data_IF_584474464077
#
_entry.id   IF_584474464077
#
_cell.length_a   1.000
_cell.length_b   1.000
_cell.length_c   1.000
_cell.angle_alpha   90.00
_cell.angle_beta   90.00
_cell.angle_gamma   90.00
#
_symmetry.space_group_name_H-M   'P 1'
#
loop_
_entity.id
_entity.type
_entity.pdbx_description
1 polymer ?
#
# COMPACT_ATOMS: atom_id res chain seq x y z
N UNK A 1 21.88 7.50 -2.80
CA UNK A 1 21.19 8.62 -2.26
C UNK A 1 22.03 9.57 -1.08
N UNK A 2 22.00 10.14 -0.58
CA UNK A 2 22.72 10.88 0.27
C UNK A 2 21.98 11.01 1.74
N UNK A 3 22.03 11.75 2.76
CA UNK A 3 21.62 11.59 3.90
C UNK A 3 20.06 12.71 3.53
N UNK A 4 20.15 13.86 3.00
CA UNK A 4 19.38 14.67 2.53
C UNK A 4 17.70 13.88 2.02
N UNK A 5 18.55 13.19 1.00
CA UNK A 5 17.20 12.70 -0.36
C UNK A 5 16.72 11.02 0.61
N UNK A 6 17.74 10.71 1.87
CA UNK A 6 17.53 9.23 2.23
C UNK A 6 16.14 9.97 2.93
N UNK A 7 15.98 11.03 3.90
CA UNK A 7 15.25 11.56 5.04
C UNK A 7 14.23 11.90 4.60
N UNK A 8 14.29 12.41 3.39
CA UNK A 8 12.53 13.17 2.58
C UNK A 8 12.07 11.71 1.85
N UNK A 9 12.91 10.25 0.99
CA UNK A 9 12.31 9.41 0.83
C UNK A 9 11.90 8.10 2.24
N UNK A 10 12.50 8.63 3.33
CA UNK A 10 11.88 8.03 4.75
C UNK A 10 10.55 8.72 5.51
N UNK A 11 10.68 9.98 4.87
CA UNK A 11 9.28 10.57 5.19
C UNK A 11 8.40 10.75 4.52
N UNK A 12 8.60 9.96 3.15
CA UNK A 12 7.63 9.95 2.05
C UNK A 12 7.19 8.46 2.49
N UNK A 13 7.82 7.84 2.74
CA UNK A 13 7.59 5.95 3.12
C UNK A 13 6.17 6.06 3.42
N UNK A 14 4.81 5.59 3.14
CA UNK A 14 4.08 5.11 4.12
C UNK A 14 3.74 3.56 3.55
N UNK A 15 3.17 2.68 4.23
CA UNK A 15 2.68 1.24 4.65
C UNK A 15 1.16 1.41 3.21
N UNK A 16 0.67 0.30 3.64
CA UNK A 16 -0.55 -0.68 3.18
C UNK A 16 -1.58 0.44 4.09
N UNK A 17 -2.79 1.46 3.58
CA UNK A 17 -3.69 1.73 4.53
C UNK A 17 -5.02 0.80 5.06
N UNK A 18 -5.33 0.48 6.42
CA UNK A 18 -6.14 -0.17 6.95
C UNK A 18 -7.19 0.59 8.17
N UNK A 19 -8.08 0.69 7.55
CA UNK A 19 -8.85 1.11 7.97
C UNK A 19 -10.69 1.18 8.08
N UNK A 20 -11.29 1.22 9.12
CA UNK A 20 -12.59 1.32 8.99
C UNK A 20 -13.30 2.79 9.05
N UNK A 21 -14.00 2.73 8.14
CA UNK A 21 -14.77 3.88 8.22
C UNK A 21 -15.78 4.52 9.59
N UNK A 22 -15.54 5.47 9.88
CA UNK A 22 -16.30 5.99 11.03
C UNK A 22 -17.80 5.48 11.09
N UNK A 23 -18.15 6.42 9.91
CA UNK A 23 -19.41 5.85 10.06
C UNK A 23 -20.26 4.86 10.17
N UNK A 24 -19.35 3.76 10.41
CA UNK A 24 -20.23 2.04 10.45
C UNK A 24 -19.13 1.60 11.58
N UNK A 25 -18.46 2.14 12.17
CA UNK A 25 -17.63 1.57 13.63
C UNK A 25 -18.50 1.12 14.35
N UNK A 26 -18.57 -0.01 14.95
CA UNK A 26 -19.31 -0.65 15.63
C UNK A 26 -20.80 -0.80 14.78
N UNK A 27 -21.65 -0.84 14.21
CA UNK A 27 -22.57 -0.93 13.40
C UNK A 27 -22.12 -2.49 13.20
N UNK A 28 -23.69 -3.13 13.18
CA UNK A 28 -23.75 -4.73 12.34
C UNK A 28 -24.41 -4.29 11.13
N UNK A 29 -23.52 -4.96 9.77
CA UNK A 29 -24.45 -4.26 8.70
C UNK A 29 -24.21 -5.71 7.67
N UNK A 30 -25.44 -5.66 7.07
CA UNK A 30 -26.02 -6.41 6.42
C UNK A 30 -25.66 -7.13 5.11
N UNK A 31 -25.42 -7.50 4.27
CA UNK A 31 -24.94 -7.98 3.26
C UNK A 31 -23.78 -7.20 2.50
N UNK A 32 -22.55 -7.33 3.40
CA UNK A 32 -21.52 -7.02 2.77
C UNK A 32 -20.20 -7.94 2.12
N UNK A 33 -19.93 -7.11 0.45
CA UNK A 33 -19.95 -7.44 -0.52
C UNK A 33 -18.20 -7.41 0.19
N UNK A 34 -17.28 -8.55 -0.11
CA UNK A 34 -15.47 -8.39 -0.39
C UNK A 34 -15.23 -8.69 -1.46
N UNK A 35 -14.06 -7.29 -1.89
CA UNK A 35 -13.35 -7.74 -2.91
C UNK A 35 -11.56 -7.34 -2.58
N UNK A 36 -10.93 -8.27 -2.79
CA UNK A 36 -9.65 -8.51 -2.71
C UNK A 36 -8.61 -8.28 -3.66
N UNK A 37 -7.44 -7.49 -3.94
CA UNK A 37 -6.59 -7.49 -4.82
C UNK A 37 -5.83 -8.79 -5.10
N UNK A 38 -5.98 -9.26 -6.06
CA UNK A 38 -4.89 -10.43 -6.67
C UNK A 38 -3.29 -9.94 -6.74
N UNK A 39 -2.76 -10.11 -5.71
CA UNK A 39 -1.18 -9.29 -5.14
C UNK A 39 -1.01 -7.82 -5.81
N UNK A 40 -1.22 -7.45 -5.06
CA UNK A 40 -1.51 -5.81 -4.78
C UNK A 40 -0.20 -5.51 -5.36
N UNK A 41 0.80 -5.83 -4.35
CA UNK A 41 2.57 -5.25 -4.54
C UNK A 41 2.96 -5.63 -5.60
N UNK A 42 2.70 -7.05 -5.63
CA UNK A 42 3.38 -7.73 -7.26
C UNK A 42 3.02 -7.00 -8.46
N UNK A 43 1.92 -6.99 -8.21
CA UNK A 43 1.18 -6.28 -9.76
C UNK A 43 2.05 -4.68 -10.05
N UNK A 44 1.98 -3.53 -9.15
CA UNK A 44 2.54 -2.57 -9.34
C UNK A 44 3.97 -2.72 -9.54
N UNK A 45 4.58 -3.56 -9.27
CA UNK A 45 6.03 -3.51 -9.41
C UNK A 45 6.11 -4.10 -10.97
N UNK A 46 5.34 -4.79 -11.30
CA UNK A 46 5.16 -5.17 -13.10
C UNK A 46 4.78 -4.04 -13.63
N UNK A 47 3.35 -3.64 -13.24
CA UNK A 47 2.86 -2.72 -14.30
C UNK A 47 2.77 -1.26 -14.22
N UNK A 48 3.81 -0.79 -13.31
CA UNK A 48 3.81 0.74 -13.24
C UNK A 48 5.72 1.12 -13.24
N UNK A 49 5.98 2.24 -13.69
CA UNK A 49 7.28 2.87 -13.90
C UNK A 49 7.67 3.35 -12.52
N UNK A 50 8.75 3.17 -12.34
CA UNK A 50 9.78 3.53 -11.00
C UNK A 50 10.62 4.20 -11.29
N UNK A 51 11.40 5.15 -10.12
CA UNK A 51 12.53 5.66 -10.02
C UNK A 51 13.49 4.66 -10.72
N UNK A 52 14.26 5.36 -11.75
CA UNK A 52 15.39 4.63 -12.56
C UNK A 52 16.21 5.21 -12.76
N UNK A 53 16.34 6.31 -11.88
CA UNK A 53 18.22 7.05 -11.66
C UNK A 53 18.48 7.75 -10.10
N UNK A 54 19.70 8.11 -10.13
CA UNK A 54 19.73 8.77 -8.97
C UNK A 54 18.95 9.87 -8.94
N UNK A 55 18.05 10.33 -7.95
CA UNK A 55 17.44 11.58 -7.40
C UNK A 55 18.57 13.04 -8.24
N UNK A 56 17.45 13.75 -8.57
CA UNK A 56 17.67 15.06 -9.19
C UNK A 56 16.93 16.31 -7.57
N UNK A 57 17.88 16.84 -7.57
CA UNK A 57 17.06 18.40 -6.40
C UNK A 57 16.53 19.28 -7.18
N UNK A 58 15.64 19.56 -7.02
CA UNK A 58 15.34 20.50 -8.09
C UNK A 58 14.51 21.77 -7.02
N UNK A 59 14.54 22.72 -6.69
CA UNK A 59 13.33 24.32 -7.08
C UNK A 59 12.80 24.39 -8.23
N UNK A 60 11.21 24.16 -7.59
CA UNK A 60 10.22 24.31 -8.37
C UNK A 60 10.04 26.40 -8.09
N UNK A 61 9.97 26.91 -9.74
CA UNK A 61 9.51 28.39 -9.61
C UNK A 61 8.07 28.52 -10.05
N UNK A 62 7.83 27.71 -10.57
CA UNK A 62 6.54 28.22 -10.79
C UNK A 62 5.29 27.01 -11.40
N UNK A 63 3.95 26.98 -11.21
CA UNK A 63 2.97 25.93 -11.18
C UNK A 63 3.06 24.98 -12.61
N UNK A 64 3.36 25.62 -13.59
CA UNK A 64 3.92 25.08 -14.94
C UNK A 64 4.98 24.01 -14.69
N UNK A 65 5.62 24.55 -14.35
CA UNK A 65 7.27 24.12 -13.79
C UNK A 65 6.80 22.72 -12.91
N UNK A 66 5.72 22.66 -11.89
CA UNK A 66 5.45 21.41 -10.97
C UNK A 66 4.65 20.58 -11.99
N UNK A 67 3.65 21.04 -12.70
CA UNK A 67 3.09 20.39 -13.16
C UNK A 67 3.90 19.45 -14.06
N UNK A 68 4.64 20.21 -15.06
CA UNK A 68 5.80 19.53 -15.96
C UNK A 68 6.82 18.08 -15.05
N UNK A 69 7.13 18.82 -14.24
CA UNK A 69 7.79 17.98 -13.51
C UNK A 69 6.98 16.28 -12.93
N UNK A 70 5.57 16.95 -12.62
CA UNK A 70 5.13 15.60 -11.97
C UNK A 70 4.33 14.30 -12.88
N UNK A 71 4.45 15.21 -14.55
CA UNK A 71 3.94 14.89 -15.59
C UNK A 71 5.53 13.62 -16.11
N UNK A 72 6.90 13.99 -15.83
CA UNK A 72 7.28 13.74 -16.64
C UNK A 72 8.49 12.71 -15.90
N UNK A 73 8.44 12.64 -14.68
CA UNK A 73 9.19 11.95 -13.33
C UNK A 73 8.54 11.38 -12.30
N UNK A 74 9.18 10.29 -11.92
CA UNK A 74 9.22 10.18 -10.77
C UNK A 74 9.39 11.61 -9.30
N UNK A 75 8.61 11.82 -8.77
CA UNK A 75 8.96 12.78 -7.86
C UNK A 75 8.31 12.69 -6.77
N UNK A 76 9.38 12.78 -5.69
CA UNK A 76 8.94 13.31 -3.98
C UNK A 76 8.96 14.56 -3.56
N UNK A 77 8.18 14.76 -2.49
CA UNK A 77 8.20 16.46 -2.61
C UNK A 77 7.80 16.71 -0.99
N UNK A 78 8.28 17.84 -0.41
CA UNK A 78 7.79 18.44 0.75
C UNK A 78 7.05 19.52 0.04
N UNK A 79 5.98 19.27 0.14
CA UNK A 79 4.58 20.32 0.04
C UNK A 79 3.63 20.93 1.04
N UNK A 80 3.74 22.09 1.31
CA UNK A 80 2.45 22.66 2.16
C UNK A 80 1.09 22.95 1.31
N UNK A 81 0.05 23.15 2.59
CA UNK A 81 -0.93 22.77 1.97
C UNK A 81 -1.60 24.15 3.00
N UNK A 82 -2.38 25.29 2.55
CA UNK A 82 -3.43 26.33 3.62
C UNK A 82 -4.90 26.01 3.24
N UNK A 83 -5.48 26.15 4.36
CA UNK A 83 -6.88 25.90 4.19
C UNK A 83 -7.18 24.33 3.28
N UNK A 84 -6.60 23.26 3.69
CA UNK A 84 -6.72 21.65 3.26
C UNK A 84 -8.34 21.42 4.03
N UNK A 85 -9.25 20.70 3.15
CA UNK A 85 -10.33 20.56 3.44
C UNK A 85 -11.05 18.92 2.74
N UNK A 86 -11.19 17.91 3.21
CA UNK A 86 -11.58 16.83 2.74
C UNK A 86 -13.01 17.37 2.11
N UNK A 87 -13.24 16.56 0.98
CA UNK A 87 -14.12 16.88 0.27
C UNK A 87 -14.72 15.68 0.03
N UNK A 88 -14.40 14.52 0.82
CA UNK A 88 -15.35 13.15 1.05
C UNK A 88 -15.95 13.31 2.75
N UNK A 89 -17.16 12.40 2.54
CA UNK A 89 -17.68 12.06 4.06
C UNK A 89 -16.23 11.00 5.01
N UNK A 90 -16.04 9.84 3.83
CA UNK A 90 -15.58 8.94 4.31
C UNK A 90 -14.08 9.30 4.73
N UNK A 91 -13.03 8.25 5.07
CA UNK A 91 -11.49 8.60 5.51
C UNK A 91 -10.83 9.02 4.59
N UNK A 92 -9.60 9.60 4.59
CA UNK A 92 -8.88 10.41 4.17
C UNK A 92 -7.68 9.87 3.71
N UNK A 93 -6.62 10.31 3.05
CA UNK A 93 -5.22 9.38 2.56
C UNK A 93 -4.78 10.12 3.69
N UNK A 94 -4.81 11.76 3.68
CA UNK A 94 -3.55 12.15 4.50
C UNK A 94 -3.20 11.88 5.97
N UNK A 95 -2.49 10.75 6.63
CA UNK A 95 -2.29 11.03 8.18
C UNK A 95 -2.02 12.03 8.83
N UNK A 96 -2.51 12.18 9.90
CA UNK A 96 -1.82 13.36 11.08
C UNK A 96 -0.25 13.32 11.53
N UNK A 97 0.05 11.89 11.51
CA UNK A 97 1.26 11.38 11.78
C UNK A 97 2.14 11.73 10.82
N UNK A 98 1.85 11.79 9.56
CA UNK A 98 2.98 12.11 8.49
C UNK A 98 2.67 13.90 8.09
N UNK A 99 1.98 14.42 8.92
CA UNK A 99 2.44 15.97 8.67
C UNK A 99 3.73 16.77 9.95
N UNK A 100 4.90 17.34 9.46
CA UNK A 100 5.92 17.29 10.41
C UNK A 100 5.93 18.99 10.19
N UNK A 101 4.70 19.50 9.80
CA UNK A 101 4.30 20.56 10.13
C UNK A 101 2.92 21.25 10.00
N UNK A 102 2.14 21.21 11.03
CA UNK A 102 0.27 21.12 11.11
C UNK A 102 0.02 22.35 11.92
N UNK A 103 -0.99 22.94 11.60
CA UNK A 103 -2.10 24.29 12.32
C UNK A 103 -3.40 23.85 12.34
N UNK A 104 -4.09 24.16 13.33
CA UNK A 104 -5.30 24.05 13.35
C UNK A 104 -6.14 22.88 13.06
N UNK A 105 -5.66 21.64 12.92
CA UNK A 105 -5.88 20.32 12.66
C UNK A 105 -7.42 19.93 13.19
N UNK A 106 -8.25 19.72 12.16
CA UNK A 106 -9.06 18.77 12.54
C UNK A 106 -9.00 17.08 11.85
N UNK A 107 -8.68 15.96 12.81
CA UNK A 107 -8.64 14.94 12.66
C UNK A 107 -9.94 14.36 13.18
N UNK A 108 -9.77 13.39 12.16
CA UNK A 108 -10.99 12.11 11.72
C UNK A 108 -10.39 10.57 11.96
N UNK A 109 -10.23 10.02 12.81
CA UNK A 109 -9.65 8.86 13.01
C UNK A 109 -7.96 8.69 12.32
N UNK A 110 -7.51 9.87 13.12
CA UNK A 110 -5.88 9.56 12.68
C UNK A 110 -5.50 10.23 11.64
N UNK A 111 -6.54 10.55 10.97
CA UNK A 111 -6.56 11.34 9.75
C UNK A 111 -6.89 13.06 9.51
N UNK A 112 -6.01 13.73 8.48
CA UNK A 112 -6.34 15.29 8.32
C UNK A 112 -7.38 15.05 7.70
N UNK A 113 -8.67 15.58 8.14
CA UNK A 113 -10.29 15.62 7.76
C UNK A 113 -10.17 17.44 7.42
N UNK A 114 -9.46 18.57 8.18
CA UNK A 114 -9.47 19.92 7.84
C UNK A 114 -8.17 20.80 8.45
N UNK A 115 -7.63 21.28 7.95
CA UNK A 115 -6.64 22.29 8.43
C UNK A 115 -6.22 23.49 7.73
N UNK A 116 -5.50 24.36 9.35
CA UNK A 116 -5.44 26.07 8.02
C UNK A 116 -4.22 26.16 7.80
N UNK A 117 -3.20 24.69 7.92
CA UNK A 117 -1.70 24.34 7.50
C UNK A 117 -1.21 23.19 7.34
N UNK A 118 -0.74 22.72 6.84
CA UNK A 118 0.21 21.42 6.93
C UNK A 118 1.37 20.97 5.71
N UNK A 119 2.42 21.14 6.55
CA UNK A 119 3.44 20.28 5.34
C UNK A 119 3.35 18.89 5.53
N UNK A 120 3.72 17.90 4.37
CA UNK A 120 3.97 16.93 4.47
C UNK A 120 4.87 15.82 2.89
N UNK A 121 5.78 15.15 3.43
CA UNK A 121 6.48 14.47 1.92
C UNK A 121 5.55 13.87 1.99
N UNK A 122 5.45 13.79 0.10
CA UNK A 122 4.28 12.99 -0.59
C UNK A 122 5.11 12.99 -1.99
N UNK A 123 4.81 11.63 -2.40
CA UNK A 123 5.21 11.22 -3.78
C UNK A 123 4.22 12.02 -5.02
N UNK A 124 4.42 12.07 -6.17
CA UNK A 124 3.45 12.41 -7.00
C UNK A 124 2.36 11.87 -7.55
N UNK A 125 2.23 10.47 -7.07
CA UNK A 125 1.11 9.46 -6.87
C UNK A 125 0.15 10.16 -5.85
N UNK A 126 0.87 9.87 -4.45
CA UNK A 126 -0.06 10.52 -3.91
C UNK A 126 -0.92 11.59 -3.41
N UNK A 127 -0.30 12.74 -4.39
CA UNK A 127 -0.47 13.96 -4.78
C UNK A 127 -1.72 14.26 -5.68
N UNK A 128 -1.92 12.90 -6.66
CA UNK A 128 -2.76 12.38 -7.28
C UNK A 128 -4.30 12.10 -6.70
N UNK A 129 -3.94 11.51 -6.12
CA UNK A 129 -4.92 10.68 -4.57
C UNK A 129 -5.32 11.93 -4.08
N UNK A 130 -4.54 12.81 -3.20
CA UNK A 130 -4.87 13.92 -2.42
C UNK A 130 -6.00 15.03 -3.19
N UNK A 131 -5.52 15.54 -4.45
CA UNK A 131 -6.48 15.69 -5.36
C UNK A 131 -8.01 14.97 -5.51
N UNK A 132 -8.31 13.95 -5.49
CA UNK A 132 -9.65 13.28 -5.35
C UNK A 132 -10.18 13.68 -4.13
N UNK A 133 -9.93 13.76 -2.74
CA UNK A 133 -10.21 13.99 -1.45
C UNK A 133 -10.15 15.06 -1.02
N UNK A 134 -9.30 15.93 -1.44
CA UNK A 134 -8.84 17.04 -0.44
C UNK A 134 -9.45 18.22 -2.12
N UNK A 135 -9.25 19.62 -0.88
CA UNK A 135 -9.82 20.70 -1.68
C UNK A 135 -8.67 21.87 -1.06
N UNK A 136 -7.42 22.30 -1.56
CA UNK A 136 -7.10 23.33 -0.58
C UNK A 136 -7.06 25.02 -1.20
N UNK A 137 -7.23 26.11 -0.48
CA UNK A 137 -6.77 27.27 -1.03
C UNK A 137 -5.61 27.49 -1.98
N UNK A 138 -4.34 27.35 -1.20
CA UNK A 138 -2.66 27.28 -1.54
C UNK A 138 -2.16 25.92 -1.55
N UNK A 139 -1.31 26.03 -2.61
CA UNK A 139 -0.46 24.80 -2.47
C UNK A 139 1.29 25.41 -2.52
N UNK A 140 2.40 24.95 -1.75
CA UNK A 140 3.75 25.34 -2.20
C UNK A 140 4.85 23.93 -1.88
N UNK A 141 5.16 24.23 -3.13
CA UNK A 141 6.31 23.15 -2.74
C UNK A 141 7.64 23.38 -1.97
N UNK A 142 7.89 23.15 -1.01
CA UNK A 142 9.12 23.49 -0.20
C UNK A 142 10.42 22.60 -0.41
N UNK A 143 10.23 21.56 -0.84
CA UNK A 143 11.39 20.98 -1.87
C UNK A 143 10.99 19.74 -2.54
N UNK A 144 11.71 19.30 -3.22
CA UNK A 144 11.66 18.14 -4.41
C UNK A 144 13.01 17.62 -4.89
N UNK A 145 12.64 16.65 -5.10
CA UNK A 145 13.28 15.41 -5.61
C UNK A 145 12.49 14.69 -7.14
N UNK A 146 13.54 14.77 -8.17
CA UNK A 146 12.92 14.14 -9.29
C UNK A 146 14.30 12.81 -9.35
N UNK A 147 13.31 11.65 -10.08
CA UNK A 147 13.63 10.55 -10.99
C UNK A 147 13.55 10.51 -12.23
N UNK A 148 14.18 10.10 -13.25
CA UNK A 148 13.66 9.75 -14.82
C UNK A 148 13.01 8.15 -14.84
N UNK A 149 11.97 7.92 -15.14
CA UNK A 149 10.35 6.86 -14.58
C UNK A 149 10.93 5.65 -15.72
N UNK A 150 11.29 4.25 -15.53
CA UNK A 150 10.85 3.53 -16.13
C UNK A 150 10.59 2.36 -15.72
N UNK A 151 10.06 1.07 -16.52
CA UNK A 151 9.65 -0.13 -15.82
C UNK A 151 10.97 -0.80 -15.01
N UNK A 152 10.47 -1.55 -14.06
CA UNK A 152 11.93 -2.32 -13.02
C UNK A 152 12.42 -3.06 -14.32
N UNK A 153 13.76 -3.50 -13.91
CA UNK A 153 14.54 -3.84 -14.65
C UNK A 153 13.68 -5.31 -15.09
N UNK A 154 14.38 -6.02 -16.43
CA UNK A 154 13.46 -7.48 -16.95
C UNK A 154 13.35 -8.34 -16.05
N UNK A 155 14.48 -8.60 -15.95
CA UNK A 155 15.11 -9.40 -14.75
C UNK A 155 14.57 -9.86 -13.51
N UNK A 156 14.12 -8.89 -13.27
CA UNK A 156 13.51 -8.22 -11.66
C UNK A 156 11.98 -8.82 -11.84
N UNK A 157 11.44 -8.32 -12.96
CA UNK A 157 9.82 -8.39 -13.27
C UNK A 157 9.91 -9.89 -13.67
N UNK A 158 10.75 -10.78 -14.36
CA UNK A 158 10.52 -11.73 -14.45
C UNK A 158 10.60 -12.74 -13.78
N UNK A 159 11.69 -12.27 -12.47
CA UNK A 159 11.43 -13.10 -11.13
C UNK A 159 10.30 -12.67 -10.45
N UNK A 160 9.46 -11.86 -10.15
CA UNK A 160 8.39 -11.23 -9.83
C UNK A 160 7.05 -12.39 -10.44
N UNK A 161 7.38 -12.65 -11.74
CA UNK A 161 5.91 -13.33 -12.65
C UNK A 161 5.99 -14.70 -12.78
N UNK A 162 7.86 -15.15 -12.16
CA UNK A 162 8.00 -16.89 -11.49
C UNK A 162 7.41 -17.24 -10.19
N UNK A 163 7.58 -16.16 -9.35
CA UNK A 163 6.90 -16.56 -7.88
C UNK A 163 5.91 -16.32 -8.32
N UNK A 164 5.11 -15.62 -8.99
CA UNK A 164 3.60 -15.17 -8.65
C UNK A 164 3.25 -16.47 -9.58
N UNK A 165 3.84 -17.03 -10.66
CA UNK A 165 3.03 -18.20 -11.76
C UNK A 165 3.48 -19.53 -10.37
N UNK A 166 4.07 -19.64 -9.42
CA UNK A 166 4.92 -20.89 -8.67
C UNK A 166 3.10 -20.92 -7.18
N UNK A 167 2.99 -19.37 -6.88
CA UNK A 167 2.71 -19.40 -6.03
C UNK A 167 1.20 -19.56 -6.14
N UNK A 168 0.96 -18.94 -7.57
CA UNK A 168 -0.57 -19.82 -7.95
C UNK A 168 -0.82 -20.90 -7.95
N UNK A 169 -0.13 -21.74 -8.82
CA UNK A 169 0.00 -23.20 -9.43
C UNK A 169 -0.17 -24.18 -8.29
N UNK A 170 0.74 -23.51 -6.92
CA UNK A 170 1.16 -24.40 -5.94
C UNK A 170 -0.21 -24.61 -5.29
N UNK A 171 -1.26 -23.38 -5.10
CA UNK A 171 -1.74 -23.65 -4.07
C UNK A 171 -2.79 -24.32 -4.27
N UNK A 172 -3.11 -25.21 -2.86
CA UNK A 172 -3.77 -25.78 -2.90
C UNK A 172 -3.32 -27.42 -3.30
N UNK A 173 -2.88 -27.69 -3.71
CA UNK A 173 -1.95 -29.09 -4.16
C UNK A 173 -1.06 -29.75 -3.17
N UNK A 174 -1.42 -31.20 -2.71
CA UNK A 174 -1.26 -31.67 -1.85
C UNK A 174 0.30 -32.16 -1.61
N UNK A 175 0.75 -31.96 -0.57
CA UNK A 175 2.75 -32.22 -0.77
C UNK A 175 3.36 -31.33 -1.21
N UNK A 176 2.62 -30.19 -1.52
CA UNK A 176 3.20 -28.82 -1.76
C UNK A 176 3.09 -27.48 -1.50
N UNK A 177 2.50 -27.42 0.01
CA UNK A 177 2.66 -26.52 0.82
C UNK A 177 3.82 -26.04 0.99
N UNK A 178 4.73 -26.09 1.78
CA UNK A 178 5.91 -25.81 1.56
C UNK A 178 6.39 -24.80 0.47
N UNK A 179 6.67 -25.23 -0.32
CA UNK A 179 6.87 -25.08 -1.80
C UNK A 179 6.30 -23.78 -2.08
N UNK A 180 4.52 -23.83 -2.00
CA UNK A 180 3.49 -22.29 -1.88
C UNK A 180 4.07 -21.62 -1.21
N UNK A 181 4.27 -21.76 0.36
CA UNK A 181 3.89 -20.96 1.08
C UNK A 181 5.61 -20.25 0.80
N UNK A 182 6.81 -21.07 0.33
CA UNK A 182 7.94 -20.62 0.15
C UNK A 182 8.03 -19.20 -1.15
N UNK A 183 7.05 -19.87 -1.81
CA UNK A 183 6.94 -18.71 -3.15
C UNK A 183 6.08 -17.64 -2.78
N UNK A 184 5.47 -17.81 -1.67
CA UNK A 184 4.23 -16.49 -1.26
C UNK A 184 5.56 -15.39 -0.37
N UNK A 185 6.13 -16.42 0.21
CA UNK A 185 6.95 -15.24 1.31
C UNK A 185 8.21 -14.62 0.41
N UNK A 186 8.99 -15.27 -0.84
CA UNK A 186 9.50 -14.78 -1.45
C UNK A 186 9.11 -13.68 -2.33
N UNK A 187 7.89 -13.92 -2.89
CA UNK A 187 6.91 -12.53 -3.89
C UNK A 187 6.47 -11.71 -2.60
N UNK A 188 6.72 -11.77 -1.73
CA UNK A 188 6.64 -10.30 -0.34
C UNK A 188 8.08 -10.04 -0.31
N UNK A 189 8.39 -10.69 0.12
CA UNK A 189 9.76 -10.58 0.00
C UNK A 189 10.60 -9.27 -1.16
N UNK A 190 10.10 -9.62 -2.17
CA UNK A 190 10.28 -8.80 -2.98
C UNK A 190 10.25 -7.23 -3.44
N UNK A 191 8.75 -6.94 -2.40
CA UNK A 191 9.41 -5.24 -1.91
C UNK A 191 9.69 -4.55 -0.68
N UNK A 192 9.56 -5.79 -0.06
CA UNK A 192 10.13 -5.60 1.55
C UNK A 192 11.35 -5.53 1.96
N UNK A 193 12.52 -6.16 0.97
CA UNK A 193 14.09 -6.17 0.96
C UNK A 193 13.91 -4.72 0.12
N UNK A 194 13.44 -3.45 -0.40
CA UNK A 194 13.48 -2.33 -0.91
C UNK A 194 13.46 -1.65 -0.33
N UNK A 195 12.59 -1.64 0.70
CA UNK A 195 12.85 -1.05 1.95
C UNK A 195 13.70 -0.90 3.28
N UNK A 196 14.07 -1.61 3.62
CA UNK A 196 15.33 -2.15 4.51
C UNK A 196 16.07 -0.88 4.67
N UNK A 197 15.44 -0.63 5.96
CA UNK A 197 16.53 0.76 6.58
C UNK A 197 17.67 0.23 7.30
N UNK A 198 18.92 0.97 6.46
CA UNK A 198 20.62 0.66 6.73
C UNK A 198 20.50 1.01 8.21
N UNK A 199 19.90 2.53 8.45
CA UNK A 199 20.07 3.08 9.60
C UNK A 199 19.34 2.81 10.99
N UNK A 200 20.07 2.04 11.83
CA UNK A 200 19.52 1.68 13.23
C UNK A 200 20.00 1.78 14.10
N UNK A 201 19.29 2.51 15.36
CA UNK A 201 19.58 2.63 16.48
C UNK A 201 19.74 1.33 17.35
N UNK A 202 21.24 1.75 18.16
CA UNK A 202 21.56 0.66 19.04
C UNK A 202 20.99 0.65 20.26
N UNK A 203 20.29 -0.77 20.62
CA UNK A 203 19.78 -0.94 21.79
C UNK A 203 20.37 -1.47 22.66
N UNK A 204 20.63 -1.37 24.27
CA UNK A 204 21.27 -1.98 25.10
C UNK A 204 20.52 -2.12 26.50
N UNK A 205 21.07 -3.43 26.68
CA UNK A 205 20.60 -3.25 28.45
C UNK A 205 21.03 -3.42 29.27
N UNK A 206 20.92 -2.55 30.05
CA UNK A 206 21.91 -2.54 31.26
C UNK A 206 21.58 -2.76 32.95
N UNK A 207 20.17 -3.16 32.60
CA UNK A 207 19.27 -3.30 33.81
C UNK A 207 17.82 -2.38 33.32
N UNK A 208 17.97 -1.56 32.71
CA UNK A 208 16.99 -0.88 31.57
C UNK A 208 17.58 -0.62 30.22
N UNK A 209 16.49 -0.49 29.24
CA UNK A 209 16.90 -0.43 28.13
C UNK A 209 17.39 1.36 28.06
N UNK A 210 18.00 1.29 27.41
CA UNK A 210 19.26 2.26 26.77
C UNK A 210 19.04 2.16 24.77
N UNK A 211 18.72 3.88 24.65
CA UNK A 211 18.70 3.78 23.09
C UNK A 211 19.50 4.66 22.52
N UNK A 212 20.86 3.98 21.65
CA UNK A 212 21.87 5.19 21.26
C UNK A 212 21.52 5.76 19.54
N UNK A 213 20.88 6.86 19.47
CA UNK A 213 20.83 7.53 18.15
C UNK A 213 21.98 7.43 17.65
N UNK A 214 22.21 7.19 16.07
CA UNK A 214 23.22 7.63 15.19
C UNK A 214 23.67 9.03 15.28
N UNK A 215 24.65 9.52 15.20
CA UNK A 215 25.14 11.14 15.15
C UNK A 215 24.96 10.91 13.51
N UNK A 216 25.03 12.61 12.77
CA UNK A 216 25.18 12.74 11.25
C UNK A 216 26.32 11.90 10.79
N UNK A 217 27.69 12.02 11.36
CA UNK A 217 28.88 11.42 10.60
C UNK A 217 28.40 10.04 10.39
N UNK A 218 28.04 9.09 11.54
CA UNK A 218 27.52 7.59 11.88
C UNK A 218 26.50 8.08 10.64
N UNK A 219 25.46 8.36 10.20
CA UNK A 219 24.53 8.42 9.38
C UNK A 219 25.19 8.36 7.89
N UNK A 220 26.01 9.27 7.49
CA UNK A 220 26.72 9.61 6.25
C UNK A 220 27.73 8.36 5.73
N UNK A 221 28.56 7.56 6.71
CA UNK A 221 29.15 6.66 6.89
C UNK A 221 28.39 5.43 6.66
N UNK A 222 27.27 5.26 7.10
CA UNK A 222 26.38 4.11 7.13
C UNK A 222 25.62 3.83 6.09
N UNK A 223 24.90 5.01 5.04
CA UNK A 223 24.58 5.28 4.01
C UNK A 223 25.88 5.30 2.58
N UNK A 224 26.86 5.92 2.81
CA UNK A 224 27.87 5.28 1.90
C UNK A 224 28.10 4.14 1.85
N UNK A 225 28.81 3.19 3.05
CA UNK A 225 29.03 1.70 2.89
C UNK A 225 27.72 0.97 2.68
N UNK A 226 26.50 1.28 3.11
CA UNK A 226 25.55 0.66 2.44
C UNK A 226 25.47 0.96 0.62
N UNK A 227 25.20 1.95 0.24
CA UNK A 227 25.57 2.05 -0.91
C UNK A 227 27.10 1.45 -2.31
N UNK A 228 27.97 1.50 -1.45
CA UNK A 228 28.77 0.45 -2.02
C UNK A 228 29.40 -0.88 -1.86
N UNK A 229 28.15 -1.07 -1.34
CA UNK A 229 28.21 -3.06 -0.54
C UNK A 229 28.07 -3.62 -1.93
N UNK A 230 28.22 -4.45 -2.67
CA UNK A 230 28.68 -5.30 -3.57
C UNK A 230 27.23 -6.33 -3.29
N UNK A 231 26.62 -6.57 -2.21
CA UNK A 231 25.30 -7.09 -2.30
C UNK A 231 23.86 -6.28 -2.35
N UNK A 232 24.46 -5.16 -2.33
CA UNK A 232 22.63 -4.11 -2.61
C UNK A 232 22.35 -3.88 -4.00
N UNK A 233 21.37 -5.13 -4.41
CA UNK A 233 20.82 -4.63 -5.90
C UNK A 233 19.65 -3.52 -5.65
N UNK A 234 18.68 -3.65 -4.34
CA UNK A 234 17.60 -3.04 -4.67
C UNK A 234 17.29 -1.71 -3.98
N UNK A 235 16.77 -0.89 -4.40
CA UNK A 235 16.87 1.03 -4.52
C UNK A 235 15.55 1.21 -3.55
N UNK A 236 15.85 1.92 -2.18
CA UNK A 236 15.17 2.47 -1.53
C UNK A 236 13.88 3.06 -2.03
N UNK A 237 13.51 3.87 -3.16
CA UNK A 237 12.72 4.59 -4.00
C UNK A 237 11.44 3.51 -4.50
N UNK A 238 12.13 2.60 -4.72
CA UNK A 238 11.57 1.48 -5.08
C UNK A 238 10.41 1.09 -4.49
N UNK A 239 10.49 0.88 -3.51
CA UNK A 239 9.60 0.10 -2.38
C UNK A 239 8.77 1.87 -1.96
N UNK A 240 9.29 2.99 -1.63
CA UNK A 240 8.04 4.04 -1.69
C UNK A 240 7.16 4.12 -2.95
N UNK A 241 7.68 4.09 -3.72
CA UNK A 241 6.48 4.10 -4.78
C UNK A 241 5.87 2.74 -5.22
N UNK A 242 6.38 2.05 -4.91
CA UNK A 242 5.08 0.46 -4.68
C UNK A 242 4.83 1.03 -3.97
N UNK A 243 4.24 0.78 -2.46
CA UNK A 243 2.76 1.41 -1.27
C UNK A 243 2.48 2.54 -2.23
N UNK A 244 3.03 3.40 -2.28
CA UNK A 244 2.18 4.89 -3.03
C UNK A 244 1.28 4.34 -4.44
N UNK A 245 1.75 3.68 -5.45
CA UNK A 245 0.38 3.23 -6.28
C UNK A 245 -0.41 1.76 -5.50
N UNK A 246 0.16 1.29 -4.66
CA UNK A 246 -1.15 0.39 -4.00
C UNK A 246 -1.75 1.16 -3.43
N UNK A 247 -1.93 2.05 -2.36
CA UNK A 247 -2.63 3.04 -1.98
C UNK A 247 -3.56 3.41 -3.02
N UNK A 248 -2.58 4.39 -3.99
CA UNK A 248 -3.77 4.97 -5.51
C UNK A 248 -4.59 3.78 -5.90
N UNK A 249 -4.60 2.48 -5.78
CA UNK A 249 -5.14 1.72 -6.63
C UNK A 249 -6.35 0.87 -5.31
N UNK A 250 -6.03 1.10 -4.25
CA UNK A 250 -6.74 0.76 -2.83
C UNK A 250 -7.78 2.23 -3.04
N UNK A 251 -7.05 3.36 -2.53
CA UNK A 251 -7.99 4.88 -2.86
C UNK A 251 -8.79 5.25 -3.84
N UNK A 252 -8.80 4.50 -5.30
CA UNK A 252 -9.40 4.93 -6.14
C UNK A 252 -11.02 4.03 -5.73
N UNK A 253 -10.81 2.61 -5.53
CA UNK A 253 -11.57 2.19 -5.04
C UNK A 253 -12.91 2.88 -4.11
N UNK A 254 -11.89 3.27 -2.66
CA UNK A 254 -12.57 3.72 -2.00
C UNK A 254 -13.34 5.24 -2.06
N UNK A 255 -13.34 5.60 -3.00
CA UNK A 255 -13.11 6.89 -3.74
C UNK A 255 -14.74 6.94 -4.50
N UNK A 256 -14.70 5.37 -5.06
CA UNK A 256 -15.50 5.32 -6.30
C UNK A 256 -16.60 4.58 -5.38
N UNK A 257 -16.73 3.57 -4.12
CA UNK A 257 -17.85 3.35 -3.46
C UNK A 257 -17.99 4.55 -2.55
N UNK A 258 -18.27 5.40 -2.42
CA UNK A 258 -18.82 6.65 -1.58
C UNK A 258 -18.83 6.13 -0.22
N UNK A 259 -20.12 6.15 0.44
CA UNK A 259 -20.70 6.12 1.35
C UNK A 259 -21.02 4.47 1.61
N UNK A 260 -21.15 3.64 0.58
CA UNK A 260 -20.87 2.11 0.27
C UNK A 260 -19.82 1.51 1.27
N UNK A 261 -18.83 2.36 1.11
CA UNK A 261 -17.27 1.65 2.02
C UNK A 261 -17.32 1.29 3.28
N UNK A 262 -17.27 0.67 3.62
CA UNK A 262 -17.16 0.19 5.27
C UNK A 262 -15.58 -0.04 5.87
N UNK A 263 -15.19 -0.94 5.27
CA UNK A 263 -13.58 -1.27 5.52
C UNK A 263 -12.39 -1.81 4.50
N UNK A 264 -11.27 -1.20 4.64
CA UNK A 264 -10.20 -1.95 3.92
C UNK A 264 -9.10 -2.34 5.02
N UNK A 265 -8.03 -3.01 4.39
CA UNK A 265 -6.73 -3.40 5.02
C UNK A 265 -6.03 -3.89 3.36
N UNK A 266 -5.69 -2.69 2.95
CA UNK A 266 -4.42 -3.35 2.32
C UNK A 266 -4.32 -3.02 1.04
N UNK A 267 -4.77 -4.51 0.73
CA UNK A 267 -5.35 -5.02 -0.50
C UNK A 267 -6.90 -5.21 -0.92
N UNK A 268 -7.52 -5.27 0.33
CA UNK A 268 -9.30 -5.04 0.14
C UNK A 268 -9.60 -4.18 0.98
N UNK A 269 -11.38 -4.46 -0.08
CA UNK A 269 -12.27 -3.33 0.15
C UNK A 269 -13.73 -3.96 1.05
N UNK A 270 -14.50 -3.62 1.92
CA UNK A 270 -15.37 -4.31 2.23
C UNK A 270 -16.49 -3.12 1.92
N UNK A 271 -17.53 -3.51 1.34
CA UNK A 271 -18.60 -2.35 0.97
C UNK A 271 -20.43 -3.27 1.40
N UNK A 272 -21.31 -2.17 1.10
CA UNK A 272 -22.69 -2.36 1.16
C UNK A 272 -22.81 -2.34 -0.63
N UNK A 273 -24.16 -2.91 -0.99
CA UNK A 273 -24.56 -2.75 -2.06
C UNK A 273 -23.20 -2.90 -3.18
N UNK A 274 -22.92 -4.06 -3.24
CA UNK A 274 -21.54 -4.47 -4.56
C UNK A 274 -22.23 -4.45 -5.98
N UNK A 275 -23.69 -5.15 -5.98
CA UNK A 275 -24.27 -4.85 -7.33
C UNK A 275 -24.09 -3.71 -8.08
N UNK A 276 -24.31 -2.65 -7.62
CA UNK A 276 -23.89 -0.94 -7.88
C UNK A 276 -22.56 -1.11 -8.33
N UNK A 277 -21.76 -1.32 -7.29
CA UNK A 277 -20.48 -1.23 -7.94
C UNK A 277 -19.70 -1.79 -8.92
N UNK A 278 -19.64 -3.37 -9.43
CA UNK A 278 -19.65 -3.98 -10.25
C UNK A 278 -19.41 -3.10 -11.53
N UNK A 279 -19.36 -2.53 -11.89
CA UNK A 279 -19.60 -2.06 -13.38
C UNK A 279 -18.03 -1.29 -13.48
N UNK A 280 -17.62 -0.48 -11.84
CA UNK A 280 -16.43 -0.35 -11.53
C UNK A 280 -15.42 -1.07 -11.84
N UNK A 281 -15.76 -2.44 -11.09
CA UNK A 281 -14.69 -3.25 -10.36
C UNK A 281 -14.06 -3.68 -12.28
N UNK A 282 -15.20 -4.20 -12.78
CA UNK A 282 -14.69 -4.70 -14.18
C UNK A 282 -14.30 -3.51 -15.68
N UNK A 283 -14.44 -2.86 -15.51
CA UNK A 283 -13.76 -1.53 -15.84
C UNK A 283 -12.13 -1.19 -15.37
N UNK A 284 -12.08 -1.36 -13.65
CA UNK A 284 -10.96 -1.31 -12.87
C UNK A 284 -9.90 -2.48 -13.72
N UNK A 285 -10.59 -3.73 -13.71
CA UNK A 285 -10.18 -4.78 -14.14
C UNK A 285 -9.42 -5.17 -15.71
N UNK A 286 -10.58 -3.91 -16.69
CA UNK A 286 -9.71 -4.12 -17.86
C UNK A 286 -8.61 -3.22 -18.02
N UNK A 287 -8.74 -1.99 -17.02
CA UNK A 287 -7.54 -1.40 -16.70
C UNK A 287 -6.20 -1.88 -16.35
N UNK A 288 -6.35 -3.00 -15.95
CA UNK A 288 -5.13 -3.54 -15.28
C UNK A 288 -4.77 -4.23 -16.29
N UNK A 289 -5.97 -5.38 -17.35
CA UNK A 289 -5.50 -5.98 -18.12
C UNK A 289 -4.34 -5.08 -19.33
N UNK A 290 -4.93 -4.23 -19.63
CA UNK A 290 -4.44 -3.41 -20.83
C UNK A 290 -2.88 -3.02 -19.73
N UNK A 291 -2.93 -2.36 -18.64
CA UNK A 291 -1.32 -2.05 -18.29
C UNK A 291 0.29 -3.19 -18.63
N UNK A 292 -0.73 -4.40 -18.02
CA UNK A 292 -0.07 -5.46 -17.52
C UNK A 292 0.66 -6.11 -19.50
N UNK A 293 -0.53 -6.06 -20.63
CA UNK A 293 -0.15 -5.95 -21.60
C UNK A 293 0.87 -5.29 -22.49
N UNK A 294 0.67 -3.46 -21.63
CA UNK A 294 1.92 -2.77 -22.37
C UNK A 294 3.18 -3.50 -21.40
N UNK A 295 3.16 -3.96 -20.35
CA UNK A 295 4.21 -4.23 -19.55
C UNK A 295 5.14 -5.85 -20.37
N UNK A 296 4.35 -6.75 -20.50
CA UNK A 296 4.65 -7.81 -21.55
C UNK A 296 5.01 -7.48 -22.85
N UNK A 297 4.35 -6.29 -23.48
CA UNK A 297 5.16 -6.02 -24.74
C UNK A 297 6.68 -5.20 -24.52
N UNK A 298 6.76 -4.46 -23.83
CA UNK A 298 7.86 -3.45 -23.27
C UNK A 298 9.12 -4.81 -23.04
N UNK A 299 8.84 -5.56 -21.82
CA UNK A 299 9.87 -6.88 -21.08
C UNK A 299 9.91 -8.02 -22.78
N UNK A 300 9.09 -7.90 -23.34
CA UNK A 300 9.10 -8.85 -24.17
C UNK A 300 8.46 -10.23 -23.64
N UNK A 301 7.74 -10.45 -22.67
CA UNK A 301 7.43 -11.41 -21.79
C UNK A 301 6.14 -12.25 -22.31
N UNK A 302 5.90 -13.31 -22.50
CA UNK A 302 4.51 -14.10 -22.42
C UNK A 302 3.35 -13.61 -21.65
N UNK A 303 2.28 -12.90 -22.27
CA UNK A 303 1.48 -12.92 -21.25
C UNK A 303 0.90 -13.63 -20.62
N UNK A 304 1.04 -14.81 -20.45
CA UNK A 304 0.43 -16.04 -19.93
C UNK A 304 1.63 -16.72 -18.38
N UNK A 305 2.72 -15.35 -18.21
CA UNK A 305 2.66 -15.76 -16.90
C UNK A 305 2.24 -14.46 -15.91
N UNK A 306 1.39 -13.29 -16.22
CA UNK A 306 0.56 -12.47 -15.51
C UNK A 306 -0.61 -13.58 -14.82
N UNK A 307 -1.04 -14.09 -15.94
CA UNK A 307 -2.02 -14.69 -15.89
C UNK A 307 -1.92 -16.42 -15.82
N UNK A 308 -1.28 -17.11 -14.75
CA UNK A 308 -1.19 -18.14 -14.22
C UNK A 308 -2.56 -19.12 -14.39
N UNK A 309 -2.75 -20.28 -14.68
CA UNK A 309 -3.78 -20.74 -13.68
C UNK A 309 -3.24 -21.69 -12.36
N UNK A 310 -4.61 -21.78 -11.69
CA UNK A 310 -4.82 -22.33 -10.51
C UNK A 310 -4.99 -24.09 -10.48
N UNK A 311 -4.76 -25.04 -9.81
CA UNK A 311 -5.09 -26.15 -9.68
C UNK A 311 -6.57 -26.42 -10.19
N UNK A 312 -7.70 -25.90 -10.31
CA UNK A 312 -8.64 -25.82 -10.88
C UNK A 312 -8.55 -25.25 -12.60
N UNK A 313 -7.60 -24.81 -12.91
CA UNK A 313 -7.46 -24.22 -14.69
C UNK A 313 -8.21 -23.59 -14.18
N UNK A 314 -8.79 -21.98 -13.77
CA UNK A 314 -8.90 -20.67 -13.55
C UNK A 314 -7.75 -20.27 -13.53
N UNK A 315 -7.79 -19.19 -14.69
CA UNK A 315 -6.77 -18.44 -15.05
C UNK A 315 -7.07 -17.09 -13.82
N UNK A 316 -5.58 -16.44 -13.34
CA UNK A 316 -5.50 -15.93 -11.89
C UNK A 316 -4.71 -14.30 -12.64
N UNK A 317 -5.17 -13.55 -13.26
CA UNK A 317 -4.63 -12.44 -13.85
C UNK A 317 -3.97 -11.35 -12.88
N UNK A 318 -3.03 -11.65 -12.52
CA UNK A 318 -2.90 -10.20 -11.54
C UNK A 318 -3.08 -9.00 -11.13
N UNK A 319 -3.76 -8.33 -10.23
CA UNK A 319 -3.47 -7.21 -9.93
C UNK A 319 -5.14 -6.70 -9.73
N UNK A 320 -6.06 -7.58 -10.25
CA UNK A 320 -7.63 -7.57 -10.28
C UNK A 320 -7.84 -7.28 -9.19
N UNK A 321 -9.27 -6.44 -9.30
CA UNK A 321 -10.39 -6.69 -8.11
C UNK A 321 -10.86 -8.28 -8.04
N UNK A 322 -10.59 -9.01 -7.11
CA UNK A 322 -11.66 -10.34 -6.87
C UNK A 322 -12.09 -10.78 -6.29
N UNK A 323 -13.76 -10.91 -6.63
CA UNK A 323 -14.55 -10.47 -5.94
C UNK A 323 -15.15 -12.26 -4.90
N UNK A 324 -14.54 -11.93 -3.56
CA UNK A 324 -14.17 -13.11 -2.70
C UNK A 324 -15.77 -13.66 -1.70
N UNK A 325 -16.67 -12.77 -2.37
CA UNK A 325 -18.04 -13.21 -1.33
C UNK A 325 -19.10 -12.13 -0.92
N UNK A 326 -19.97 -12.40 -0.48
CA UNK A 326 -20.83 -11.50 0.45
C UNK A 326 -21.11 -11.93 2.01
N UNK A 327 -20.46 -11.58 2.87
CA UNK A 327 -21.10 -11.71 4.64
C UNK A 327 -22.33 -11.48 4.38
N UNK A 328 -23.21 -12.28 5.47
CA UNK A 328 -24.70 -11.85 5.77
C UNK A 328 -24.27 -10.68 6.81
N UNK A 329 -23.58 -10.44 7.81
CA UNK A 329 -23.85 -10.03 8.57
C UNK A 329 -21.93 -9.66 9.06
N UNK A 330 -21.78 -7.79 9.13
CA UNK A 330 -20.27 -7.79 9.24
C UNK A 330 -19.69 -6.62 10.19
N UNK A 331 -19.20 -6.57 11.53
CA UNK A 331 -18.94 -5.49 12.28
C UNK A 331 -17.93 -5.15 12.70
N UNK A 332 -16.91 -4.07 12.34
CA UNK A 332 -15.83 -4.05 12.79
C UNK A 332 -15.46 -2.71 14.20
N UNK A 333 -14.84 -2.85 14.85
CA UNK A 333 -14.23 -2.11 15.82
C UNK A 333 -12.82 -1.21 15.17
N UNK A 334 -12.27 -1.11 14.09
CA UNK A 334 -11.00 -0.64 14.10
C UNK A 334 -10.28 -1.37 13.39
N UNK A 335 -9.39 -0.81 13.13
CA UNK A 335 -8.56 -1.68 12.16
C UNK A 335 -8.31 -2.23 12.77
N UNK A 336 -7.70 -3.92 11.59
CA UNK A 336 -7.83 -4.94 11.96
C UNK A 336 -8.29 -5.83 13.18
N UNK A 337 -9.39 -5.19 13.61
CA UNK A 337 -10.71 -5.64 14.77
C UNK A 337 -12.01 -5.52 13.90
N UNK A 338 -12.78 -6.62 13.24
CA UNK A 338 -13.62 -7.10 12.71
C UNK A 338 -14.19 -8.32 12.68
N UNK A 339 -15.56 -8.72 12.83
CA UNK A 339 -16.33 -10.35 12.69
C UNK A 339 -16.82 -10.06 11.73
N UNK A 340 -16.95 -11.22 10.96
CA UNK A 340 -18.21 -11.55 9.73
C UNK A 340 -18.44 -12.96 10.10
N UNK A 341 -19.75 -12.85 9.73
CA UNK A 341 -20.24 -14.15 9.74
C UNK A 341 -20.53 -14.88 8.56
N UNK A 342 -19.83 -16.43 9.29
CA UNK A 342 -19.48 -17.45 8.03
C UNK A 342 -19.76 -19.21 8.96
N UNK A 343 -20.17 -19.75 8.13
CA UNK A 343 -20.50 -21.26 8.24
C UNK A 343 -18.83 -21.82 9.16
N UNK A 344 -19.46 -22.49 10.10
CA UNK A 344 -18.62 -23.08 11.04
C UNK A 344 -16.91 -22.33 11.54
N UNK A 345 -17.00 -21.32 11.12
CA UNK A 345 -15.62 -20.47 11.10
C UNK A 345 -14.89 -20.52 12.27
N UNK A 346 -15.79 -20.67 13.52
CA UNK A 346 -14.95 -20.52 14.80
C UNK A 346 -15.32 -21.59 16.06
N UNK A 347 -14.34 -22.37 16.47
CA UNK A 347 -14.58 -23.53 17.20
C UNK A 347 -14.09 -23.29 18.91
N UNK A 348 -14.78 -22.67 19.90
CA UNK A 348 -14.64 -22.47 21.27
C UNK A 348 -15.08 -23.22 21.80
N UNK A 349 -14.23 -24.15 23.26
CA UNK A 349 -15.01 -25.33 24.07
C UNK A 349 -15.78 -25.94 23.16
N UNK A 350 -15.66 -26.56 22.25
CA UNK A 350 -16.27 -27.83 21.34
C UNK A 350 -17.24 -27.54 20.28
N UNK A 351 -17.85 -26.31 20.74
CA UNK A 351 -18.81 -25.27 19.97
C UNK A 351 -18.86 -24.75 18.76
N UNK A 352 -19.34 -25.02 17.64
CA UNK A 352 -18.59 -24.17 16.77
C UNK A 352 -19.97 -23.17 16.57
N UNK A 353 -19.10 -21.67 16.05
CA UNK A 353 -20.06 -20.61 15.71
C UNK A 353 -19.98 -20.13 14.19
N UNK A 354 -21.10 -19.60 13.96
CA UNK A 354 -20.77 -19.03 12.32
C UNK A 354 -20.33 -17.69 12.22
N UNK A 355 -19.14 -17.75 12.71
CA UNK A 355 -18.57 -16.27 12.85
C UNK A 355 -16.88 -16.34 12.65
N UNK A 356 -16.48 -15.73 11.72
CA UNK A 356 -14.71 -15.65 12.08
C UNK A 356 -14.40 -13.78 12.92
N UNK A 357 -12.93 -14.59 13.38
CA UNK A 357 -13.23 -13.02 13.80
C UNK A 357 -11.46 -12.76 13.56
N UNK A 358 -10.95 -11.11 13.14
CA UNK A 358 -9.56 -11.45 12.95
C UNK A 358 -9.97 -9.95 14.08
N UNK A 359 -8.18 -10.24 14.76
CA UNK A 359 -7.87 -9.14 15.98
C UNK A 359 -6.12 -9.32 15.75
N UNK A 360 -5.51 -7.98 15.29
CA UNK A 360 -4.17 -7.92 15.27
C UNK A 360 -3.74 -8.12 16.19
N UNK A 361 -2.31 -9.03 16.05
CA UNK A 361 -1.56 -8.73 17.66
C UNK A 361 -1.98 -10.05 18.87
N UNK A 362 -3.45 -10.28 18.64
CA UNK A 362 -3.30 -11.74 19.70
C UNK A 362 -3.44 -12.87 19.00
N UNK A 363 -2.70 -13.89 19.90
CA UNK A 363 -3.03 -15.37 19.64
C UNK A 363 -4.29 -15.86 19.35
N UNK A 364 -4.97 -16.16 18.33
CA UNK A 364 -6.34 -16.55 18.67
C UNK A 364 -6.02 -18.22 19.31
N UNK A 365 -5.13 -19.10 19.37
CA UNK A 365 -5.49 -20.33 20.40
C UNK A 365 -5.24 -19.65 21.71
N UNK A 366 -4.34 -18.52 22.55
CA UNK A 366 -4.29 -17.78 23.53
C UNK A 366 -5.50 -17.22 24.21
N UNK A 367 -6.00 -16.38 23.03
CA UNK A 367 -7.29 -15.85 23.34
C UNK A 367 -8.51 -16.04 23.83
N UNK A 368 -8.57 -17.89 23.06
CA UNK A 368 -9.87 -18.02 23.60
C UNK A 368 -10.92 -18.40 24.11
N UNK A 369 -10.53 -18.68 25.34
CA UNK A 369 -10.40 -18.99 26.97
C UNK A 369 -11.16 -17.48 27.25
N UNK A 370 -10.68 -16.05 26.34
CA UNK A 370 -11.32 -14.90 27.01
C UNK A 370 -12.41 -14.36 26.16
N UNK A 371 -12.71 -14.77 25.24
CA UNK A 371 -13.72 -14.46 24.03
C UNK A 371 -15.70 -15.35 24.19
#
# INVERSE_FOLDING_TARGET
>A
SGADEFNTLQRAFSGGFTHANANHTDDVIENVSSYDFTSSYPYVMVAEQFPMSSGVHVKVKSKKQFEFFLSAYCCIFDIEFTKIMSCQVQDTPLSVSKCFYKENVVENNGRVFSADRVVTTITNVDYNVFKMFYTWEEEKVVDMWCYKKDYLPAEFVKSILHLYASKTTLKGVKGKEVEYLNSKEMLNSCYGMCVTNPLRDEFTYNGDWDVSHLTADEINETLVKYNDSRNRFLFYPWGVFVTAYARRNLFTGIYECGDDYIYSDTDSVKLKNGKAHEQYFKEYNSMVEYKLRQAAKHHKISFELFEPKTIKGINKLMGVWDFEGTYSRFKTLGAKRYMVEEEDALTVGGKSYPVSLTVSGVNKKSAVPWL
#
